data_IF_713763845030
#
_entry.id   IF_713763845030
#
_cell.length_a   1.000
_cell.length_b   1.000
_cell.length_c   1.000
_cell.angle_alpha   90.00
_cell.angle_beta   90.00
_cell.angle_gamma   90.00
#
_symmetry.space_group_name_H-M   'P 1'
#
loop_
_entity.id
_entity.type
_entity.pdbx_description
1 polymer ?
#
# COMPACT_ATOMS: atom_id res chain seq x y z
N UNK A 1 21.17 -17.63 1.02
CA UNK A 1 19.76 -17.81 0.98
C UNK A 1 19.70 -16.97 -0.18
N UNK A 2 18.94 -17.87 -1.73
CA UNK A 2 18.65 -17.56 -2.57
C UNK A 2 17.37 -16.25 -3.08
N UNK A 3 17.70 -15.14 -3.12
CA UNK A 3 16.85 -14.00 -2.96
C UNK A 3 15.72 -14.01 -4.43
N UNK A 4 15.94 -15.26 -4.95
CA UNK A 4 14.43 -15.18 -6.25
C UNK A 4 13.62 -16.25 -5.54
N UNK A 5 14.02 -16.83 -4.42
CA UNK A 5 12.85 -17.86 -3.96
C UNK A 5 11.63 -16.86 -2.87
N UNK A 6 12.11 -15.60 -2.78
CA UNK A 6 11.67 -15.01 -1.69
C UNK A 6 10.46 -14.01 -2.24
N UNK A 7 10.76 -13.83 -3.47
CA UNK A 7 9.57 -12.77 -4.11
C UNK A 7 8.86 -13.32 -4.91
N UNK A 8 9.08 -14.58 -5.46
CA UNK A 8 7.70 -15.56 -6.30
C UNK A 8 6.64 -15.78 -5.39
N UNK A 9 7.38 -16.46 -3.89
CA UNK A 9 6.54 -16.97 -2.83
C UNK A 9 5.18 -16.19 -2.10
N UNK A 10 6.01 -14.73 -2.31
CA UNK A 10 5.03 -13.58 -2.15
C UNK A 10 3.69 -13.20 -2.75
N UNK A 11 4.29 -13.12 -4.38
CA UNK A 11 3.61 -12.58 -4.87
C UNK A 11 2.80 -13.96 -5.37
N UNK A 12 2.91 -14.96 -5.29
CA UNK A 12 1.77 -16.07 -5.21
C UNK A 12 0.30 -16.39 -5.27
N UNK A 13 0.08 -15.29 -4.22
CA UNK A 13 -1.25 -15.44 -3.29
C UNK A 13 -2.12 -13.97 -3.85
N UNK A 14 -3.20 -14.42 -3.70
CA UNK A 14 -4.36 -13.39 -4.07
C UNK A 14 -4.22 -12.31 -2.91
N UNK A 15 -3.55 -10.70 -3.22
CA UNK A 15 -4.15 -9.65 -2.36
C UNK A 15 -5.44 -10.02 -2.12
N UNK A 16 -5.46 -10.35 -0.64
CA UNK A 16 -6.79 -10.09 -0.09
C UNK A 16 -7.29 -8.73 0.30
N UNK A 17 -5.99 -8.17 0.32
CA UNK A 17 -6.57 -6.28 0.85
C UNK A 17 -6.87 -5.77 -0.06
N UNK A 18 -6.93 -5.90 -1.39
CA UNK A 18 -6.72 -5.43 -2.69
C UNK A 18 -8.31 -5.61 -3.34
N UNK A 19 -8.77 -7.28 -2.83
CA UNK A 19 -9.94 -7.46 -3.32
C UNK A 19 -11.15 -6.87 -2.27
N UNK A 20 -10.68 -6.83 -0.75
CA UNK A 20 -11.51 -6.06 0.38
C UNK A 20 -11.74 -4.71 -0.35
N UNK A 21 -10.62 -4.31 -0.71
CA UNK A 21 -11.08 -2.64 -1.05
C UNK A 21 -11.88 -2.33 -2.08
N UNK A 22 -11.55 -3.60 -3.28
CA UNK A 22 -13.03 -3.40 -4.29
C UNK A 22 -13.79 -3.87 -4.44
N UNK A 23 -13.96 -4.66 -3.30
CA UNK A 23 -16.05 -4.99 -2.58
C UNK A 23 -16.06 -4.01 -1.94
N UNK A 24 -15.42 -3.34 -0.96
CA UNK A 24 -15.64 -1.63 -0.12
C UNK A 24 -16.32 -0.71 -1.18
N UNK A 25 -15.29 -0.71 -2.23
CA UNK A 25 -15.76 0.90 -3.68
C UNK A 25 -17.00 0.48 -4.25
N UNK A 26 -17.21 -1.21 -4.59
CA UNK A 26 -18.26 -1.40 -5.35
C UNK A 26 -19.72 -1.32 -4.42
N UNK A 27 -19.46 -1.76 -3.35
CA UNK A 27 -20.81 -1.92 -2.16
C UNK A 27 -21.15 -0.35 -1.49
N UNK A 28 -20.05 0.36 -2.01
CA UNK A 28 -20.39 1.57 -1.83
C UNK A 28 -20.49 2.65 -2.92
N UNK A 29 -21.01 2.10 -3.99
CA UNK A 29 -21.33 2.76 -5.27
C UNK A 29 -19.69 4.00 -5.36
N UNK A 30 -18.88 3.17 -4.94
CA UNK A 30 -17.54 4.85 -5.20
C UNK A 30 -17.01 4.29 -6.74
N UNK A 31 -17.28 5.39 -7.35
CA UNK A 31 -16.39 4.98 -9.12
C UNK A 31 -15.19 5.19 -8.67
N UNK A 32 -14.36 4.05 -9.62
CA UNK A 32 -12.96 4.00 -9.61
C UNK A 32 -12.08 3.70 -10.95
N UNK A 33 -11.29 3.51 -11.04
CA UNK A 33 -9.95 3.00 -11.73
C UNK A 33 -9.16 2.32 -11.05
N UNK A 34 -8.40 1.27 -11.49
CA UNK A 34 -7.05 0.44 -11.09
C UNK A 34 -6.07 1.96 -11.80
N UNK A 35 -5.13 1.92 -11.25
CA UNK A 35 -3.84 2.82 -11.43
C UNK A 35 -2.59 2.10 -11.27
N UNK A 36 -2.04 1.70 -9.73
CA UNK A 36 -1.18 0.99 -9.95
C UNK A 36 -0.85 0.08 -10.71
N UNK A 37 0.89 -0.39 -10.84
CA UNK A 37 1.27 -1.40 -12.05
C UNK A 37 0.87 -2.61 -11.21
N UNK A 38 0.10 -3.55 -12.00
CA UNK A 38 -0.35 -4.73 -11.89
C UNK A 38 0.43 -6.08 -11.80
N UNK A 39 1.77 -5.83 -10.71
CA UNK A 39 2.88 -6.45 -11.52
C UNK A 39 2.13 -8.39 -11.37
N UNK A 40 0.83 -8.42 -10.57
CA UNK A 40 0.44 -10.12 -10.03
C UNK A 40 -0.22 -10.75 -11.10
N UNK A 41 -0.91 -9.77 -12.08
CA UNK A 41 -1.75 -10.30 -13.31
C UNK A 41 -1.22 -9.63 -14.44
N UNK A 42 0.12 -8.66 -14.90
CA UNK A 42 0.44 -8.13 -15.88
C UNK A 42 2.07 -7.74 -15.35
N UNK A 43 2.44 -8.85 -15.17
CA UNK A 43 4.29 -8.52 -14.78
C UNK A 43 4.48 -8.14 -16.10
N UNK A 44 5.65 -6.80 -15.60
CA UNK A 44 6.73 -6.52 -16.05
C UNK A 44 8.16 -7.57 -16.15
N UNK A 45 9.03 -7.64 -16.90
CA UNK A 45 10.09 -8.54 -16.30
C UNK A 45 10.75 -7.53 -15.38
N UNK A 46 11.71 -7.80 -14.35
CA UNK A 46 12.44 -7.21 -13.19
C UNK A 46 13.38 -6.37 -13.89
N UNK A 47 13.77 -6.62 -15.09
CA UNK A 47 15.08 -5.62 -15.59
C UNK A 47 14.44 -4.35 -15.65
N UNK A 48 13.43 -4.86 -16.92
CA UNK A 48 12.55 -3.38 -17.66
C UNK A 48 12.06 -2.42 -16.45
N UNK A 49 10.96 -3.45 -15.10
CA UNK A 49 10.56 -2.63 -14.69
C UNK A 49 11.83 -1.82 -13.46
N UNK A 50 12.85 -2.67 -13.28
CA UNK A 50 13.83 -1.51 -12.75
C UNK A 50 14.32 -0.11 -13.12
N UNK A 51 13.93 -0.03 -14.51
CA UNK A 51 14.68 1.26 -15.36
C UNK A 51 13.52 2.24 -14.90
N UNK A 52 12.31 1.74 -14.32
CA UNK A 52 11.24 2.78 -14.24
C UNK A 52 11.61 3.88 -12.55
N UNK A 53 11.94 5.05 -12.42
CA UNK A 53 11.85 5.47 -11.17
C UNK A 53 10.81 5.00 -10.36
N UNK A 54 11.72 4.91 -9.37
CA UNK A 54 10.61 4.40 -8.23
C UNK A 54 9.78 5.15 -7.75
N UNK A 55 9.47 6.56 -7.90
CA UNK A 55 8.05 7.36 -7.41
C UNK A 55 7.31 6.38 -8.60
N UNK A 56 7.24 6.22 -10.06
CA UNK A 56 6.70 6.22 -10.70
C UNK A 56 5.84 3.94 -10.23
N UNK A 57 7.15 3.62 -9.84
CA UNK A 57 7.21 2.24 -9.52
C UNK A 57 6.30 2.36 -8.27
N UNK A 58 5.74 3.07 -7.54
CA UNK A 58 5.33 3.07 -6.72
C UNK A 58 4.43 3.87 -6.41
N UNK A 59 3.79 4.04 -7.69
CA UNK A 59 2.49 4.97 -7.91
C UNK A 59 1.18 4.11 -6.69
N UNK A 60 -0.21 4.87 -6.38
CA UNK A 60 -1.27 4.56 -5.59
C UNK A 60 -1.95 3.18 -6.30
N UNK A 61 -2.69 2.85 -5.83
CA UNK A 61 -3.51 1.19 -6.27
C UNK A 61 -4.46 1.63 -7.18
N UNK A 62 -5.69 2.82 -6.69
CA UNK A 62 -6.65 3.01 -7.59
C UNK A 62 -6.71 4.66 -7.44
N UNK A 63 -7.27 5.31 -8.45
CA UNK A 63 -8.07 6.70 -8.54
C UNK A 63 -9.66 6.65 -8.04
N UNK A 64 -10.17 7.08 -7.05
CA UNK A 64 -11.41 7.09 -6.22
C UNK A 64 -11.97 8.21 -6.96
N UNK A 65 -13.47 8.55 -7.48
CA UNK A 65 -14.27 9.53 -7.89
C UNK A 65 -15.23 9.52 -6.34
N UNK A 66 -15.35 10.39 -5.72
CA UNK A 66 -16.24 11.07 -5.21
C UNK A 66 -16.81 12.68 -5.16
N UNK A 67 -16.67 13.23 -4.14
CA UNK A 67 -16.89 14.89 -4.35
C UNK A 67 -15.58 15.56 -5.19
N UNK A 68 -14.44 14.88 -5.55
CA UNK A 68 -13.31 15.20 -6.06
C UNK A 68 -12.62 13.89 -6.42
N UNK A 69 -12.28 14.00 -7.13
CA UNK A 69 -10.91 12.67 -7.20
C UNK A 69 -10.29 12.69 -6.28
N UNK A 70 -9.24 10.99 -6.02
CA UNK A 70 -8.23 11.24 -4.94
C UNK A 70 -7.85 9.79 -5.53
N UNK A 71 -6.40 9.56 -4.70
CA UNK A 71 -5.37 9.09 -5.06
C UNK A 71 -5.86 7.80 -3.63
N UNK A 72 -6.14 6.50 -3.86
CA UNK A 72 -6.03 5.58 -2.62
C UNK A 72 -5.00 4.72 -2.69
N UNK A 73 -4.56 4.38 -1.95
CA UNK A 73 -3.37 3.51 -1.58
C UNK A 73 -4.00 2.08 -1.19
N UNK A 74 -3.69 0.82 -0.91
CA UNK A 74 -4.29 -0.59 -0.62
C UNK A 74 -3.08 -0.84 0.32
N UNK A 75 -3.20 -1.37 1.90
CA UNK A 75 -1.94 -2.07 2.79
C UNK A 75 -2.78 -3.27 2.85
N UNK A 76 -2.34 -4.61 2.86
CA UNK A 76 -2.74 -5.41 3.86
C UNK A 76 -1.72 -5.99 5.10
N UNK A 77 -2.32 -5.66 6.01
CA UNK A 77 -1.76 -6.01 7.28
C UNK A 77 -2.15 -6.95 8.45
N UNK A 78 -1.59 -7.52 9.38
CA UNK A 78 -2.52 -8.80 10.68
C UNK A 78 -2.68 -7.72 11.43
N UNK A 79 -1.81 -7.76 12.71
CA UNK A 79 -2.43 -6.94 14.10
C UNK A 79 -1.19 -5.51 14.15
N UNK A 80 -0.49 -5.36 13.09
CA UNK A 80 0.46 -4.44 12.68
C UNK A 80 0.36 -4.33 11.81
N UNK A 81 0.04 -2.80 10.84
CA UNK A 81 0.52 -2.39 9.92
C UNK A 81 2.40 -1.98 9.78
N UNK A 82 3.01 -2.54 9.02
CA UNK A 82 4.42 -2.64 8.67
C UNK A 82 4.90 -1.22 7.66
N UNK A 83 4.70 -0.01 7.62
CA UNK A 83 5.41 0.68 6.53
C UNK A 83 6.42 1.12 6.68
N UNK A 84 6.87 0.81 5.41
CA UNK A 84 8.46 1.36 5.28
C UNK A 84 8.44 2.70 5.45
N UNK A 85 10.06 3.35 5.74
CA UNK A 85 10.39 4.13 5.84
C UNK A 85 10.68 5.25 4.52
N UNK A 86 11.08 4.73 3.48
CA UNK A 86 10.81 5.26 1.82
C UNK A 86 10.14 5.32 1.40
N UNK A 87 8.61 4.94 1.58
CA UNK A 87 7.16 4.83 0.96
C UNK A 87 6.72 5.91 1.74
N UNK A 88 6.84 6.55 2.80
CA UNK A 88 6.75 7.85 3.17
C UNK A 88 7.19 9.18 2.20
N UNK A 89 8.03 8.86 1.43
CA UNK A 89 8.70 10.45 0.36
C UNK A 89 7.94 10.24 -0.71
N UNK A 90 7.65 8.40 -1.29
CA UNK A 90 7.25 8.29 -1.95
C UNK A 90 5.33 8.98 -2.26
N UNK A 91 4.87 8.57 -1.01
CA UNK A 91 3.31 9.02 -0.63
C UNK A 91 3.38 10.94 -0.55
N UNK A 92 4.51 11.10 -0.12
CA UNK A 92 4.53 12.90 -0.06
C UNK A 92 4.53 13.40 -1.26
N UNK A 93 5.49 12.59 -1.89
CA UNK A 93 5.28 13.50 -3.76
C UNK A 93 3.59 12.74 -4.27
N UNK A 94 2.86 11.95 -4.19
CA UNK A 94 1.77 11.29 -4.74
C UNK A 94 0.41 12.02 -4.15
N UNK A 95 0.40 12.70 -2.73
CA UNK A 95 -0.08 13.65 -2.02
C UNK A 95 -0.50 14.85 -2.85
N UNK A 96 1.47 15.46 -2.65
CA UNK A 96 1.58 16.74 -3.60
C UNK A 96 0.39 16.68 -5.04
N UNK A 97 0.05 15.76 -5.78
CA UNK A 97 -0.11 15.31 -7.25
C UNK A 97 -1.94 15.52 -6.74
N UNK A 98 -2.51 14.40 -5.75
CA UNK A 98 -3.86 14.50 -5.85
C UNK A 98 -3.99 13.77 -4.36
N UNK A 99 -5.16 14.46 -3.72
CA UNK A 99 -5.06 13.87 -2.35
C UNK A 99 -5.70 12.53 -2.14
N UNK A 100 -4.32 12.13 -1.23
CA UNK A 100 -3.86 10.65 -0.93
C UNK A 100 -4.60 10.19 0.44
N UNK A 101 -5.50 9.06 0.58
CA UNK A 101 -6.36 8.11 0.90
C UNK A 101 -5.18 7.00 1.35
N UNK A 102 -5.84 6.26 2.56
CA UNK A 102 -5.32 4.59 2.12
C UNK A 102 -5.95 3.55 2.71
N UNK A 103 -6.25 2.22 2.31
CA UNK A 103 -7.53 1.37 2.96
C UNK A 103 -6.53 0.66 3.17
N UNK A 104 -6.54 0.13 4.64
CA UNK A 104 -6.06 -0.86 4.99
C UNK A 104 -6.79 -1.38 5.91
N UNK A 105 -6.45 -2.88 5.00
CA UNK A 105 -7.52 -4.32 5.27
C UNK A 105 -6.39 -5.04 7.04
N UNK A 106 -6.80 -5.35 7.66
CA UNK A 106 -6.60 -6.57 8.73
C UNK A 106 -6.88 -7.72 8.68
N UNK A 107 -6.10 -9.18 8.20
CA UNK A 107 -6.82 -10.26 8.01
C UNK A 107 -6.76 -10.64 9.42
N UNK A 108 -6.06 -10.17 10.33
CA UNK A 108 -6.62 -10.88 12.17
C UNK A 108 -7.69 -10.62 12.61
N UNK A 109 -8.05 -9.30 11.91
CA UNK A 109 -9.63 -8.43 12.45
C UNK A 109 -10.71 -8.48 11.59
N UNK A 110 -10.27 -8.99 10.40
CA UNK A 110 -11.18 -8.97 9.21
C UNK A 110 -11.73 -7.98 8.89
N UNK A 111 -11.02 -7.02 9.29
CA UNK A 111 -11.57 -5.39 9.14
C UNK A 111 -10.93 -4.34 8.71
N UNK A 112 -11.30 -3.11 7.70
CA UNK A 112 -10.75 -2.37 6.88
C UNK A 112 -10.69 -1.00 7.48
N UNK A 113 -9.47 0.18 8.02
CA UNK A 113 -9.65 1.27 7.82
C UNK A 113 -9.07 2.29 6.90
N UNK A 114 -10.20 3.25 6.79
CA UNK A 114 -9.68 4.81 5.85
C UNK A 114 -9.30 5.47 6.82
N UNK A 115 -7.76 5.56 6.15
CA UNK A 115 -6.55 6.67 6.87
C UNK A 115 -6.50 7.76 5.57
N UNK A 116 -6.13 9.25 6.08
CA UNK A 116 -5.44 10.38 5.18
C UNK A 116 -4.20 10.10 5.24
N UNK A 117 -3.41 10.90 3.91
CA UNK A 117 -1.89 10.56 3.94
C UNK A 117 -1.46 10.88 5.59
N UNK A 118 -2.05 12.28 5.97
CA UNK A 118 -1.68 13.26 6.93
C UNK A 118 -2.02 12.38 8.30
N UNK A 119 -2.93 11.61 8.35
CA UNK A 119 -3.40 10.89 9.47
C UNK A 119 -2.06 9.68 9.92
N UNK A 120 -1.95 9.03 8.66
CA UNK A 120 -0.49 8.21 8.43
C UNK A 120 0.44 8.90 8.98
N UNK A 121 0.78 9.66 8.18
CA UNK A 121 2.11 10.40 8.74
C UNK A 121 2.57 10.42 10.32
N UNK A 122 1.09 10.85 11.07
CA UNK A 122 1.21 11.86 12.15
C UNK A 122 1.09 10.34 13.19
N UNK A 123 0.50 9.36 13.00
CA UNK A 123 0.68 7.76 13.55
C UNK A 123 2.07 7.17 13.43
N UNK A 124 2.66 7.59 11.79
CA UNK A 124 4.17 6.81 11.88
C UNK A 124 4.97 7.91 13.09
N UNK A 125 4.85 9.05 12.62
CA UNK A 125 6.18 9.87 13.75
C UNK A 125 5.95 9.50 14.80
N UNK A 126 4.91 8.60 15.92
CA UNK A 126 4.68 8.00 17.23
C UNK A 126 4.86 6.48 17.16
N UNK A 127 4.81 5.90 16.46
CA UNK A 127 5.61 4.95 16.15
C UNK A 127 6.61 4.13 16.24
N UNK A 128 7.38 2.64 16.76
CA UNK A 128 8.30 2.10 17.12
C UNK A 128 8.54 2.06 15.47
N UNK A 129 10.49 1.98 15.33
CA UNK A 129 10.55 1.43 14.27
C UNK A 129 12.03 0.54 14.30
N UNK A 130 11.14 -0.26 13.35
CA UNK A 130 12.05 -1.76 13.34
C UNK A 130 12.73 -1.86 12.22
N UNK A 131 13.07 -3.01 12.12
CA UNK A 131 14.21 -3.83 10.70
C UNK A 131 13.49 -4.95 9.91
N UNK A 132 13.32 -4.68 8.37
CA UNK A 132 12.60 -6.35 7.88
C UNK A 132 14.48 -6.86 8.18
N UNK A 133 13.99 -8.39 8.50
CA UNK A 133 15.15 -9.25 8.73
C UNK A 133 15.53 -9.60 7.22
N UNK A 134 15.30 -9.47 6.15
CA UNK A 134 15.03 -9.85 4.72
C UNK A 134 16.03 -8.88 3.86
N UNK A 135 16.02 -7.38 4.16
CA UNK A 135 16.38 -6.81 3.47
C UNK A 135 16.86 -5.09 4.15
N UNK A 136 17.37 -5.46 5.52
CA UNK A 136 17.46 -4.31 6.43
C UNK A 136 16.55 -3.04 6.40
N UNK A 137 15.72 -2.96 5.37
CA UNK A 137 14.85 -1.65 5.31
C UNK A 137 14.21 -1.26 6.61
N UNK A 138 14.13 -0.23 6.94
CA UNK A 138 13.21 0.21 8.07
C UNK A 138 11.90 0.74 8.19
N UNK A 139 11.40 0.16 8.95
CA UNK A 139 9.31 0.19 8.87
C UNK A 139 9.03 0.70 10.45
N UNK A 140 8.03 1.97 10.25
CA UNK A 140 7.79 2.21 11.22
C UNK A 140 6.19 1.38 11.61
N UNK A 141 6.23 0.90 13.02
CA UNK A 141 5.04 -0.63 13.18
C UNK A 141 4.20 0.37 14.14
N UNK A 142 2.71 0.01 13.39
CA UNK A 142 2.02 0.92 13.46
C UNK A 142 1.18 -0.30 14.19
N UNK A 143 0.65 -0.41 15.14
CA UNK A 143 -0.61 -1.25 16.12
C UNK A 143 -2.10 -0.76 15.20
N UNK A 144 -2.42 -2.06 15.00
CA UNK A 144 -4.06 -1.81 14.13
C UNK A 144 -4.98 -1.02 15.06
N UNK A 145 -4.76 -1.09 16.59
CA UNK A 145 -5.67 -0.25 16.91
C UNK A 145 -5.65 0.64 17.24
N UNK A 146 -4.30 1.42 17.01
CA UNK A 146 -3.77 3.36 16.66
C UNK A 146 -4.29 3.57 15.37
N UNK A 147 -4.83 2.82 14.84
CA UNK A 147 -4.80 3.50 13.02
C UNK A 147 -6.49 3.76 12.76
#
# INVERSE_FOLDING_TARGET
MDYTNTYNTRNSGVDIADIKCEEFLVNNEIPYVRYGFDQQNNPIEFEHFSLIPTTIRSQPDFIVFQNQARLLEVKGCRDVLRLKKEDIEVYEFWWKVMPLSFFIYSCSYESYKLISYRGLVRLSTQAPVDIYADNNKEYYKIDWQKL
#
